data_IF_151159888277
#
_entry.id   IF_151159888277
#
_cell.length_a   1.000
_cell.length_b   1.000
_cell.length_c   1.000
_cell.angle_alpha   90.00
_cell.angle_beta   90.00
_cell.angle_gamma   90.00
#
_symmetry.space_group_name_H-M   'P 1'
#
loop_
_entity.id
_entity.type
_entity.pdbx_description
1 polymer ?
#
# COMPACT_ATOMS: atom_id res chain seq x y z
N UNK A 1 1.99 8.49 4.84
CA UNK A 1 2.92 7.42 5.07
C UNK A 1 2.58 6.68 6.40
N UNK A 2 2.12 6.69 7.29
CA UNK A 2 1.95 5.82 8.12
C UNK A 2 0.86 4.66 7.61
N UNK A 3 -0.04 4.36 6.12
CA UNK A 3 -0.81 3.85 5.74
C UNK A 3 -0.04 2.87 5.03
N UNK A 4 0.79 3.68 4.05
CA UNK A 4 2.01 2.77 3.24
C UNK A 4 2.53 2.10 4.11
N UNK A 5 3.39 2.60 5.18
CA UNK A 5 4.34 1.16 6.18
C UNK A 5 3.46 0.12 6.37
N UNK A 6 2.03 0.02 6.77
CA UNK A 6 0.63 -0.49 7.56
C UNK A 6 0.92 -1.51 6.22
N UNK A 7 0.94 -1.25 4.38
CA UNK A 7 0.10 -2.23 3.84
C UNK A 7 1.63 -2.87 3.81
N UNK A 8 2.77 -2.24 3.70
CA UNK A 8 4.25 -2.71 3.27
C UNK A 8 4.38 -3.73 4.31
N UNK A 9 4.24 -3.82 5.49
CA UNK A 9 4.37 -4.47 7.00
C UNK A 9 3.37 -5.23 6.83
N UNK A 10 2.62 -5.44 6.57
CA UNK A 10 1.23 -6.67 6.11
C UNK A 10 1.80 -7.17 5.23
N UNK A 11 1.49 -6.90 3.83
CA UNK A 11 2.36 -8.21 2.80
C UNK A 11 3.88 -8.49 2.61
N UNK A 12 4.61 -7.27 3.20
CA UNK A 12 6.01 -8.28 3.94
C UNK A 12 6.13 -9.10 4.21
N UNK A 13 5.05 -9.36 5.93
CA UNK A 13 4.99 -10.21 6.51
C UNK A 13 4.57 -11.64 5.91
N UNK A 14 3.70 -11.18 5.08
CA UNK A 14 3.07 -12.90 4.51
C UNK A 14 3.68 -13.63 3.35
N UNK A 15 4.59 -12.51 2.84
CA UNK A 15 5.84 -12.70 1.68
C UNK A 15 7.04 -13.76 2.29
N UNK A 16 7.55 -12.84 3.80
CA UNK A 16 8.73 -13.40 4.26
C UNK A 16 8.05 -14.68 5.06
N UNK A 17 6.97 -14.92 5.73
CA UNK A 17 6.69 -15.93 6.76
C UNK A 17 6.75 -17.46 5.62
N UNK A 18 6.60 -17.24 4.40
CA UNK A 18 6.82 -18.51 3.37
C UNK A 18 8.49 -18.41 2.86
N UNK A 19 9.62 -18.05 3.30
CA UNK A 19 10.86 -17.76 3.29
C UNK A 19 11.40 -18.54 4.31
N UNK A 20 11.70 -20.05 4.23
CA UNK A 20 11.57 -20.60 5.58
C UNK A 20 13.85 -19.99 5.57
N UNK A 21 14.39 -19.70 4.84
CA UNK A 21 15.29 -19.29 5.22
C UNK A 21 15.83 -17.99 5.90
N UNK A 22 14.74 -17.27 5.83
CA UNK A 22 14.92 -15.96 6.75
C UNK A 22 14.67 -16.14 8.43
N UNK A 23 15.57 -15.58 9.28
CA UNK A 23 15.87 -16.47 10.51
C UNK A 23 15.99 -14.54 11.53
N UNK A 24 17.14 -14.18 11.14
CA UNK A 24 17.21 -12.55 11.99
C UNK A 24 17.48 -11.24 10.64
N UNK A 25 16.34 -11.04 10.25
CA UNK A 25 16.77 -9.84 9.01
C UNK A 25 16.47 -8.76 9.21
N UNK A 26 17.04 -7.58 8.63
CA UNK A 26 17.21 -6.29 9.10
C UNK A 26 17.14 -5.40 7.54
N UNK A 27 15.30 -5.40 6.64
CA UNK A 27 15.45 -4.60 5.99
C UNK A 27 15.25 -3.26 5.41
N UNK A 28 16.32 -2.86 4.72
CA UNK A 28 15.94 -1.07 4.74
C UNK A 28 15.00 -0.78 3.05
N UNK A 29 14.02 0.40 3.55
CA UNK A 29 13.16 0.91 2.60
C UNK A 29 13.38 1.98 2.71
N UNK A 30 13.02 2.34 1.20
CA UNK A 30 12.69 3.88 0.86
C UNK A 30 11.60 4.43 1.35
N UNK A 31 11.07 5.30 1.65
CA UNK A 31 9.45 6.17 1.57
C UNK A 31 9.87 7.25 0.38
N UNK A 32 8.95 6.70 -0.64
CA UNK A 32 8.38 7.68 -1.63
C UNK A 32 7.20 8.69 -1.45
N UNK A 33 7.89 9.92 -1.30
CA UNK A 33 6.33 11.14 -1.72
C UNK A 33 6.26 11.45 -3.37
N UNK A 34 4.68 11.15 -3.79
CA UNK A 34 3.94 11.46 -4.97
C UNK A 34 3.49 12.08 -5.28
N UNK A 35 3.48 13.09 -6.24
CA UNK A 35 2.40 14.28 -6.31
C UNK A 35 1.69 13.65 -6.77
N UNK A 36 0.65 13.92 -7.62
CA UNK A 36 -0.13 13.93 -8.85
C UNK A 36 -1.69 14.12 -8.95
N UNK A 37 -1.97 14.67 -9.74
CA UNK A 37 -3.50 14.77 -10.21
C UNK A 37 -4.35 14.02 -9.83
N UNK A 38 -5.79 14.37 -9.37
CA UNK A 38 -6.64 12.99 -8.65
C UNK A 38 -8.04 13.08 -10.32
N UNK A 39 -7.82 14.30 -11.48
CA UNK A 39 -8.69 14.32 -11.83
C UNK A 39 -9.17 13.10 -12.90
N UNK A 40 -10.36 12.96 -12.87
CA UNK A 40 -10.87 11.82 -13.44
C UNK A 40 -10.61 10.49 -12.54
N UNK A 41 -10.28 10.16 -11.33
CA UNK A 41 -9.96 9.11 -10.79
C UNK A 41 -11.38 8.72 -10.40
N UNK A 42 -11.57 7.30 -10.07
CA UNK A 42 -12.82 6.93 -9.55
C UNK A 42 -12.15 6.93 -8.27
N UNK A 43 -13.80 6.90 -7.06
CA UNK A 43 -13.86 7.13 -5.63
C UNK A 43 -14.44 5.59 -5.05
N UNK A 44 -13.86 4.98 -4.41
CA UNK A 44 -14.56 3.61 -3.59
C UNK A 44 -15.02 4.59 -2.36
N UNK A 45 -14.48 5.30 -2.03
CA UNK A 45 -14.59 5.51 -0.27
C UNK A 45 -15.96 5.94 -0.36
N UNK A 46 -16.32 6.02 -0.70
CA UNK A 46 -18.08 6.23 -1.09
C UNK A 46 -18.71 4.28 -0.74
N UNK A 47 -18.03 3.94 -0.71
CA UNK A 47 -18.46 2.52 -0.56
C UNK A 47 -18.69 2.13 1.06
N UNK A 48 -19.67 1.56 1.42
CA UNK A 48 -19.19 0.99 2.73
C UNK A 48 -18.45 0.32 3.44
N UNK A 49 -17.29 0.07 4.21
CA UNK A 49 -16.60 -0.91 4.23
C UNK A 49 -16.76 -2.25 4.73
N UNK A 50 -18.05 -2.02 4.70
CA UNK A 50 -18.69 -3.74 4.69
C UNK A 50 -19.06 -4.07 3.18
N UNK A 51 -18.77 -3.56 2.28
CA UNK A 51 -18.76 -3.73 1.09
C UNK A 51 -17.63 -4.77 0.67
N UNK A 52 -17.89 -6.26 -0.45
CA UNK A 52 -16.90 -7.31 -0.09
C UNK A 52 -15.70 -6.53 -1.03
N UNK A 53 -15.35 -5.49 -1.49
CA UNK A 53 -14.21 -4.71 -2.20
C UNK A 53 -13.20 -4.49 -0.87
N UNK A 54 -13.42 -4.47 0.34
CA UNK A 54 -12.56 -4.07 1.64
C UNK A 54 -12.95 -5.42 2.47
N UNK A 55 -12.73 -6.92 1.79
CA UNK A 55 -12.69 -7.61 2.58
C UNK A 55 -10.72 -7.41 2.61
N UNK A 56 -10.26 -7.91 4.09
CA UNK A 56 -9.30 -7.75 3.97
C UNK A 56 -8.27 -8.87 3.81
N UNK A 57 -8.87 -9.75 3.84
CA UNK A 57 -8.01 -11.38 3.10
C UNK A 57 -8.23 -11.76 1.86
N UNK A 58 -9.46 -11.11 1.43
CA UNK A 58 -10.05 -11.75 0.02
C UNK A 58 -10.04 -10.84 -0.84
N UNK A 59 -8.97 -10.73 -1.60
CA UNK A 59 -8.72 -9.65 -2.93
C UNK A 59 -9.73 -9.89 -4.07
N UNK A 60 -10.92 -11.00 -4.35
CA UNK A 60 -11.19 -11.24 -5.80
C UNK A 60 -12.31 -9.98 -5.61
N UNK A 61 -12.80 -9.59 -4.77
CA UNK A 61 -13.76 -8.40 -5.37
C UNK A 61 -12.85 -7.17 -5.30
N UNK A 62 -11.89 -6.68 -4.94
CA UNK A 62 -11.26 -5.81 -5.24
C UNK A 62 -10.50 -5.81 -6.71
N UNK A 63 -9.82 -7.28 -6.24
CA UNK A 63 -9.64 -7.03 -8.35
C UNK A 63 -10.17 -7.05 -9.32
N UNK A 64 -11.23 -7.59 -8.93
CA UNK A 64 -12.76 -6.93 -10.26
C UNK A 64 -12.67 -5.77 -10.28
N UNK A 65 -12.81 -4.90 -9.08
CA UNK A 65 -13.02 -3.62 -9.71
C UNK A 65 -12.07 -2.71 -10.00
N UNK A 66 -10.71 -3.07 -9.81
CA UNK A 66 -9.33 -2.52 -10.43
C UNK A 66 -9.36 -3.16 -11.36
N UNK A 67 -9.65 -4.13 -11.73
CA UNK A 67 -9.77 -4.63 -13.46
C UNK A 67 -10.72 -3.48 -14.50
N UNK A 68 -11.73 -3.21 -13.82
CA UNK A 68 -13.21 -2.52 -14.36
C UNK A 68 -12.43 -1.40 -14.43
N UNK A 69 -12.07 -0.53 -13.41
CA UNK A 69 -11.37 0.81 -13.02
C UNK A 69 -9.80 1.05 -14.23
N UNK A 70 -9.20 0.25 -14.78
CA UNK A 70 -8.21 0.00 -15.84
C UNK A 70 -8.98 -0.04 -17.03
N UNK A 71 -10.24 -0.82 -17.31
CA UNK A 71 -10.37 -1.27 -18.46
C UNK A 71 -11.50 -0.34 -18.72
N UNK A 72 -11.77 0.66 -17.81
CA UNK A 72 -12.71 1.96 -18.24
C UNK A 72 -11.65 3.49 -18.56
N UNK A 73 -10.41 3.10 -18.77
CA UNK A 73 -9.27 3.85 -19.14
C UNK A 73 -9.28 5.15 -17.92
N UNK A 74 -9.80 4.70 -16.40
CA UNK A 74 -9.81 5.72 -15.95
C UNK A 74 -8.29 5.80 -15.23
N UNK A 75 -7.48 6.88 -14.59
CA UNK A 75 -6.55 7.06 -14.38
C UNK A 75 -6.18 6.33 -13.06
N UNK A 76 -6.75 6.03 -12.35
CA UNK A 76 -6.85 5.70 -10.54
C UNK A 76 -8.06 5.42 -9.69
N UNK A 77 -8.08 4.97 -9.04
CA UNK A 77 -9.03 5.03 -7.83
C UNK A 77 -8.28 5.51 -6.38
N UNK A 78 -9.51 5.64 -5.46
CA UNK A 78 -9.33 6.45 -3.97
C UNK A 78 -10.20 5.79 -3.13
N UNK A 79 -9.40 5.12 -2.35
CA UNK A 79 -9.89 3.59 -1.91
C UNK A 79 -9.82 3.57 0.12
N UNK A 80 -10.55 3.08 1.04
CA UNK A 80 -10.44 3.01 2.00
C UNK A 80 -9.30 1.99 2.42
N UNK A 81 -7.77 2.48 3.47
CA UNK A 81 -6.87 0.92 3.67
C UNK A 81 -7.91 -0.12 4.70
N UNK A 82 -7.49 -1.31 4.34
CA UNK A 82 -7.97 -2.22 5.07
C UNK A 82 -6.46 -2.68 6.25
N UNK A 83 -5.47 -1.54 6.10
CA UNK A 83 -4.44 -1.84 7.13
C UNK A 83 -4.43 -0.69 8.14
N UNK A 84 -4.91 0.32 7.65
CA UNK A 84 -4.68 1.44 8.30
C UNK A 84 -6.13 1.96 8.51
N UNK A 85 -7.20 1.89 9.47
CA UNK A 85 -8.50 2.36 9.44
C UNK A 85 -8.73 4.24 9.74
N UNK A 86 -9.48 4.65 9.13
CA UNK A 86 -10.15 6.03 8.50
C UNK A 86 -8.14 6.90 8.10
N UNK A 87 -8.01 5.66 7.35
CA UNK A 87 -6.79 6.26 5.73
C UNK A 87 -7.83 5.75 4.65
N UNK A 88 -6.66 6.66 3.76
CA UNK A 88 -7.07 6.53 2.30
C UNK A 88 -5.98 5.93 1.15
N UNK A 89 -6.27 5.11 0.53
CA UNK A 89 -4.83 4.73 -0.79
C UNK A 89 -5.28 4.69 -1.78
N UNK A 90 -4.48 4.99 -2.86
CA UNK A 90 -4.29 5.66 -4.14
C UNK A 90 -4.11 3.77 -4.96
N UNK A 91 -4.91 3.81 -5.81
CA UNK A 91 -4.42 2.90 -6.83
C UNK A 91 -4.36 3.71 -8.23
N UNK A 92 -2.86 3.96 -9.01
CA UNK A 92 -2.63 4.81 -10.15
C UNK A 92 -3.07 3.23 -11.14
N UNK A 93 -3.62 3.65 -11.88
CA UNK A 93 -3.60 2.97 -13.68
C UNK A 93 -2.75 3.18 -14.50
N UNK A 94 -2.07 4.39 -14.38
CA UNK A 94 -1.16 4.47 -15.29
C UNK A 94 -0.29 5.76 -14.85
N UNK A 95 1.33 5.87 -15.13
CA UNK A 95 1.55 6.83 -14.78
C UNK A 95 1.51 8.56 -15.07
N UNK A 96 0.60 8.40 -15.97
CA UNK A 96 0.54 10.25 -16.41
C UNK A 96 0.36 11.01 -15.82
N UNK A 97 -0.86 10.90 -14.43
CA UNK A 97 -1.33 11.95 -13.21
C UNK A 97 0.35 12.84 -12.58
N UNK A 98 0.87 11.31 -12.79
CA UNK A 98 1.84 11.88 -11.91
C UNK A 98 3.02 12.95 -12.19
N UNK A 99 3.35 13.92 -11.09
CA UNK A 99 4.19 14.75 -11.30
C UNK A 99 5.33 15.34 -11.06
N UNK A 100 5.57 14.53 -10.00
CA UNK A 100 6.73 14.12 -9.31
C UNK A 100 6.76 12.86 -8.29
N UNK A 101 8.25 12.35 -8.01
CA UNK A 101 8.32 11.23 -6.74
C UNK A 101 9.54 11.46 -6.39
N UNK A 102 9.48 11.99 -5.34
CA UNK A 102 10.83 12.47 -4.32
C UNK A 102 11.04 11.00 -3.47
N UNK A 103 12.30 10.92 -3.16
CA UNK A 103 12.64 9.69 -2.06
C UNK A 103 12.78 10.65 -0.77
N UNK A 104 11.89 10.07 0.18
CA UNK A 104 11.46 10.59 1.73
C UNK A 104 12.25 9.50 2.96
N UNK A 105 12.15 9.60 3.85
CA UNK A 105 13.12 8.75 4.81
C UNK A 105 13.18 7.34 4.56
N UNK A 106 13.74 6.93 5.13
CA UNK A 106 14.90 5.23 5.26
C UNK A 106 13.72 4.74 6.63
N UNK A 107 13.24 3.29 6.01
CA UNK A 107 12.28 2.75 7.02
C UNK A 107 13.43 1.69 7.43
N UNK A 108 13.54 0.99 8.57
CA UNK A 108 14.19 -0.37 8.48
C UNK A 108 12.53 -1.50 9.34
N UNK A 109 12.63 -2.73 8.86
CA UNK A 109 11.77 -3.65 9.34
C UNK A 109 12.63 -4.74 9.86
N UNK A 110 12.05 -5.08 11.16
CA UNK A 110 13.14 -6.66 11.83
C UNK A 110 12.10 -7.85 11.72
N UNK A 111 12.88 -8.70 11.01
CA UNK A 111 12.12 -9.73 11.04
C UNK A 111 12.93 -10.82 12.23
N UNK A 112 11.89 -11.35 12.48
CA UNK A 112 12.27 -13.17 13.84
C UNK A 112 11.26 -13.84 13.53
N UNK A 113 11.02 -14.44 12.95
CA UNK A 113 9.51 -15.30 12.49
C UNK A 113 8.67 -14.69 12.09
N UNK A 114 8.13 -13.35 12.65
CA UNK A 114 7.62 -12.50 12.23
C UNK A 114 7.74 -10.70 12.35
N UNK A 115 7.57 -9.87 12.04
CA UNK A 115 8.05 -8.64 12.03
C UNK A 115 7.87 -7.70 13.46
N UNK A 116 8.82 -7.58 13.59
CA UNK A 116 8.91 -7.56 15.28
C UNK A 116 9.18 -6.09 15.23
N UNK A 117 10.06 -4.89 14.83
CA UNK A 117 10.21 -3.64 14.57
C UNK A 117 9.65 -2.91 13.04
N UNK A 118 9.42 -1.48 13.22
CA UNK A 118 9.00 -0.78 12.25
C UNK A 118 9.66 0.57 12.84
N UNK A 119 10.83 0.68 12.09
CA UNK A 119 11.57 2.31 12.89
C UNK A 119 12.01 2.76 11.74
N UNK A 120 11.53 4.58 11.65
CA UNK A 120 12.40 5.37 10.53
C UNK A 120 14.36 5.56 11.03
N UNK A 121 14.81 5.20 10.20
CA UNK A 121 16.18 5.54 10.48
C UNK A 121 16.88 6.72 10.08
N UNK A 122 17.17 7.93 11.20
CA UNK A 122 18.13 9.01 11.00
C UNK A 122 19.47 8.84 11.10
N UNK A 123 20.12 9.53 10.30
CA UNK A 123 21.44 9.73 10.43
C UNK A 123 21.94 10.48 11.63
N UNK A 124 22.90 9.91 12.78
CA UNK A 124 23.17 10.05 13.87
C UNK A 124 23.89 11.40 14.12
#
# INVERSE_FOLDING_TARGET
MEAALAEVRHHQGLYWSKVPSLNYERFVFRGLACAFGDGGMKDATALPLTDPVYAPDDYSHSRVLGRAVRDAGCPGLRYHSVRMPGSHCWALMTPRPVSSIVQTAHYEMVWNGQITSVSQISEA
#
